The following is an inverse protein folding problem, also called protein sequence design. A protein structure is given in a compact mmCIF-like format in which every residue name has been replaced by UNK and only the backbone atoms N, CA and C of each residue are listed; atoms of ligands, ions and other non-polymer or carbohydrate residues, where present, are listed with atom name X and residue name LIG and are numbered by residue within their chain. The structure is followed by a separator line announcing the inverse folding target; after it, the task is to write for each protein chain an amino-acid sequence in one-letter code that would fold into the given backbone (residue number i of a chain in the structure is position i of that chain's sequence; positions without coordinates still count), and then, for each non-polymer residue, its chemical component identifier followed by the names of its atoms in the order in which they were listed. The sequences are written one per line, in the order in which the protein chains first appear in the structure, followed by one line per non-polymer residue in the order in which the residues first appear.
data_IF_624254886676
#
_entry.id   IF_624254886676
#
_cell.length_a   1.000
_cell.length_b   1.000
_cell.length_c   1.000
_cell.angle_alpha   90.00
_cell.angle_beta   90.00
_cell.angle_gamma   90.00
#
_symmetry.space_group_name_H-M   'P 1'
#
loop_
_entity.id
_entity.type
_entity.pdbx_description
1 polymer ?
#
# COMPACT_ATOMS: atom_id res chain seq x y z
N UNK A 1 0.60 5.78 12.10
CA UNK A 1 0.06 4.53 12.32
C UNK A 1 0.74 3.18 12.03
N UNK A 2 0.75 2.32 12.80
CA UNK A 2 0.82 0.89 11.81
C UNK A 2 -0.36 0.17 11.76
N UNK A 3 -0.82 -0.48 10.63
CA UNK A 3 -1.73 -0.77 9.94
C UNK A 3 -1.41 -2.66 10.78
N UNK A 4 -2.57 -3.26 10.54
CA UNK A 4 -2.85 -4.61 11.08
C UNK A 4 -1.84 -5.30 10.13
N UNK A 5 -1.18 -5.99 11.05
CA UNK A 5 0.17 -7.29 10.38
C UNK A 5 1.36 -6.61 9.95
N UNK A 6 1.81 -5.07 11.04
CA UNK A 6 2.72 -4.16 10.56
C UNK A 6 3.24 -3.26 11.91
N UNK A 7 4.53 -3.55 12.09
CA UNK A 7 5.26 -2.52 13.25
C UNK A 7 4.69 -2.96 14.38
N UNK A 8 3.74 -1.87 15.43
CA UNK A 8 3.45 -2.54 16.43
C UNK A 8 2.24 -2.50 16.77
N UNK A 9 1.54 -2.89 15.34
CA UNK A 9 0.23 -3.31 15.27
C UNK A 9 0.31 -4.84 14.97
N UNK A 10 1.69 -5.68 14.67
CA UNK A 10 1.49 -6.99 14.88
C UNK A 10 1.54 -7.39 16.34
N UNK A 11 0.44 -8.37 16.33
CA UNK A 11 -0.24 -9.31 17.74
C UNK A 11 1.68 -9.93 17.77
N UNK A 12 2.14 -10.44 18.74
CA UNK A 12 3.38 -11.55 19.36
C UNK A 12 2.97 -12.42 18.51
N UNK A 13 3.71 -13.23 18.29
CA UNK A 13 3.94 -15.01 17.60
C UNK A 13 2.68 -14.63 15.93
N UNK A 14 1.96 -13.47 15.34
CA UNK A 14 1.38 -13.24 14.46
C UNK A 14 2.39 -13.11 13.04
N UNK A 15 2.10 -13.62 12.28
CA UNK A 15 2.52 -13.45 10.65
C UNK A 15 2.41 -12.09 10.45
N UNK A 16 3.84 -11.66 10.02
CA UNK A 16 3.85 -9.76 9.88
C UNK A 16 3.70 -10.10 8.12
N UNK A 17 3.31 -8.69 7.65
CA UNK A 17 2.99 -8.57 6.24
C UNK A 17 1.36 -9.29 5.70
N UNK A 18 0.48 -9.59 6.96
CA UNK A 18 -0.39 -10.15 6.80
C UNK A 18 -1.77 -9.39 7.46
N UNK A 19 -3.25 -9.31 7.18
CA UNK A 19 -3.45 -8.15 8.13
C UNK A 19 -4.40 -9.22 9.12
N UNK A 20 -4.73 -10.60 8.81
CA UNK A 20 -5.03 -11.05 10.04
C UNK A 20 -6.22 -11.84 8.90
N UNK A 21 -6.89 -13.22 10.19
CA UNK A 21 -8.36 -13.65 9.40
C UNK A 21 -8.88 -12.99 9.29
N UNK A 22 -10.10 -12.90 8.68
CA UNK A 22 -11.39 -11.98 8.03
C UNK A 22 -10.77 -10.48 7.68
N UNK A 23 -9.69 -10.05 8.21
CA UNK A 23 -9.75 -8.67 7.81
C UNK A 23 -9.10 -8.55 6.21
N UNK A 24 -9.90 -7.36 5.85
CA UNK A 24 -9.92 -7.21 4.37
C UNK A 24 -9.18 -5.80 4.59
N UNK A 25 -8.98 -5.12 2.67
CA UNK A 25 -8.91 -3.84 2.54
C UNK A 25 -9.82 -3.00 3.50
N UNK A 26 -10.69 -3.09 3.21
CA UNK A 26 -11.90 -1.94 3.45
C UNK A 26 -11.69 -2.11 4.97
N UNK A 27 -11.35 -2.76 5.82
CA UNK A 27 -10.93 -3.11 6.95
C UNK A 27 -9.79 -1.93 8.21
N UNK A 28 -9.37 -1.94 7.03
CA UNK A 28 -7.85 -1.01 7.24
C UNK A 28 -7.96 0.10 7.00
N UNK A 29 -8.85 0.48 5.94
CA UNK A 29 -9.19 1.70 5.57
C UNK A 29 -10.13 2.17 6.53
N UNK A 30 -10.68 1.28 7.65
CA UNK A 30 -12.12 1.84 8.73
C UNK A 30 -11.43 1.56 9.98
N UNK A 31 -10.04 1.49 9.72
CA UNK A 31 -9.26 1.57 11.20
C UNK A 31 -8.86 2.91 11.43
N UNK A 32 -8.67 3.07 9.73
CA UNK A 32 -7.92 5.10 8.82
C UNK A 32 -9.19 5.37 9.93
N UNK A 33 -10.22 5.11 9.73
CA UNK A 33 -11.46 5.92 10.04
C UNK A 33 -11.82 6.48 11.04
N UNK A 34 -11.17 5.42 11.86
CA UNK A 34 -11.76 5.09 13.06
C UNK A 34 -10.77 6.28 14.19
N UNK A 35 -9.31 6.07 13.40
CA UNK A 35 -7.79 7.00 14.07
C UNK A 35 -8.66 8.88 13.45
N UNK A 36 -8.39 8.29 12.69
CA UNK A 36 -9.48 10.28 12.07
C UNK A 36 -10.60 10.49 13.02
N UNK A 37 -11.83 9.42 13.43
CA UNK A 37 -12.53 10.18 14.28
C UNK A 37 -11.86 10.85 15.57
N UNK A 38 -10.99 10.07 16.32
CA UNK A 38 -10.78 10.55 17.73
C UNK A 38 -9.72 11.65 17.46
N UNK A 39 -8.93 11.88 16.64
CA UNK A 39 -8.18 12.95 16.44
C UNK A 39 -9.46 14.00 15.92
N UNK A 40 -10.18 14.02 15.16
CA UNK A 40 -11.52 14.88 15.50
C UNK A 40 -11.83 15.53 16.43
N UNK A 41 -12.45 14.38 16.89
CA UNK A 41 -12.88 14.90 18.69
C UNK A 41 -11.50 15.01 19.64
N UNK A 42 -10.63 14.88 19.32
CA UNK A 42 -9.36 15.43 20.69
C UNK A 42 -8.93 16.90 19.96
N UNK A 43 -9.21 16.83 18.45
CA UNK A 43 -8.57 17.98 17.70
C UNK A 43 -9.53 18.89 16.79
N UNK A 44 -10.79 19.12 17.40
CA UNK A 44 -11.79 19.95 16.99
C UNK A 44 -11.89 21.12 15.05
N UNK A 45 -10.72 21.52 16.26
CA UNK A 45 -10.31 22.80 15.10
C UNK A 45 -9.05 22.65 14.02
N UNK A 46 -8.14 21.89 14.63
CA UNK A 46 -7.22 22.03 13.53
C UNK A 46 -7.44 20.68 12.57
N UNK A 47 -7.00 21.80 11.59
CA UNK A 47 -7.00 20.79 10.00
C UNK A 47 -6.20 19.48 10.35
N UNK A 48 -7.01 18.13 9.51
CA UNK A 48 -6.32 17.06 9.38
C UNK A 48 -6.02 16.92 7.94
N UNK A 49 -4.85 16.34 7.75
CA UNK A 49 -3.64 16.02 6.23
C UNK A 49 -3.62 14.61 6.42
N UNK A 50 -4.32 13.90 5.39
CA UNK A 50 -4.34 12.59 4.77
C UNK A 50 -2.83 12.36 4.63
N UNK A 51 -1.96 11.85 4.97
CA UNK A 51 -0.88 11.38 3.88
C UNK A 51 -0.22 9.72 3.86
N UNK A 52 -0.48 9.48 2.60
CA UNK A 52 -0.37 8.05 2.30
C UNK A 52 0.79 7.67 1.30
N UNK A 53 2.06 6.77 1.60
CA UNK A 53 3.26 6.46 0.63
C UNK A 53 3.03 4.62 0.41
N UNK A 54 3.27 4.59 -0.86
CA UNK A 54 2.87 3.46 -1.28
C UNK A 54 1.61 2.11 -0.93
N UNK A 55 1.52 1.45 -0.71
CA UNK A 55 0.47 0.84 -0.03
C UNK A 55 -0.61 1.62 0.77
N UNK A 56 0.08 2.67 1.60
CA UNK A 56 -0.72 4.04 2.32
C UNK A 56 -1.12 4.69 1.02
N UNK A 57 -0.64 5.00 0.32
CA UNK A 57 -1.34 6.04 -1.08
C UNK A 57 -2.27 5.37 -1.80
N UNK A 58 -2.51 3.63 -1.76
CA UNK A 58 -3.75 3.25 -2.06
C UNK A 58 -5.06 2.67 -1.03
N UNK A 59 -4.33 3.03 0.26
CA UNK A 59 -4.99 2.98 1.38
C UNK A 59 -5.93 4.21 1.42
N UNK A 60 -5.42 5.13 1.15
CA UNK A 60 -5.44 6.70 1.25
C UNK A 60 -6.05 7.40 0.55
N UNK A 61 -6.26 6.54 -1.06
CA UNK A 61 -7.23 6.65 -2.09
C UNK A 61 -8.43 6.33 -1.87
N UNK A 62 -8.53 4.91 -1.52
CA UNK A 62 -9.70 4.09 -0.79
C UNK A 62 -10.51 5.15 0.21
N UNK A 63 -9.66 5.41 1.05
CA UNK A 63 -9.77 6.58 2.52
C UNK A 63 -10.88 7.71 1.65
N UNK A 64 -10.28 8.11 0.76
CA UNK A 64 -11.05 9.24 0.24
C UNK A 64 -12.40 8.97 -0.54
N UNK A 65 -12.47 7.82 -1.40
CA UNK A 65 -13.40 7.75 -1.84
C UNK A 65 -14.81 7.53 -1.28
N UNK A 66 -14.04 6.29 0.26
CA UNK A 66 -15.34 6.01 1.24
C UNK A 66 -15.60 7.24 2.18
N UNK A 67 -14.99 7.66 2.34
CA UNK A 67 -15.31 8.61 3.98
C UNK A 67 -14.70 10.56 3.05
N UNK A 68 -15.16 11.06 2.06
CA UNK A 68 -15.15 12.11 1.34
C UNK A 68 -15.90 13.18 2.15
N UNK A 69 -14.96 14.41 2.44
CA UNK A 69 -14.92 15.29 3.09
C UNK A 69 -14.62 15.28 3.99
N UNK A 70 -14.09 14.40 5.15
CA UNK A 70 -13.65 13.89 5.89
C UNK A 70 -12.15 14.73 6.15
N UNK A 71 -11.26 14.64 5.07
CA UNK A 71 -10.05 15.29 5.83
C UNK A 71 -9.51 16.54 4.80
N UNK A 72 -9.09 17.31 5.27
CA UNK A 72 -9.05 19.12 5.01
C UNK A 72 -8.10 19.21 3.48
N UNK A 73 -6.88 18.47 3.64
CA UNK A 73 -6.28 18.10 1.90
C UNK A 73 -5.69 16.68 2.25
N UNK A 74 -4.89 15.89 1.19
CA UNK A 74 -4.59 14.90 1.06
C UNK A 74 -2.99 15.10 0.28
N UNK A 75 -2.14 13.86 0.70
CA UNK A 75 -0.84 13.83 0.11
C UNK A 75 -0.71 12.10 -0.43
N UNK A 76 -0.53 12.21 -0.90
CA UNK A 76 -0.81 10.99 -1.97
C UNK A 76 0.96 10.26 -2.60
N UNK A 77 1.57 9.92 -1.95
CA UNK A 77 3.22 9.52 -2.49
C UNK A 77 3.12 8.21 -3.06
N UNK A 78 4.39 8.15 -4.18
CA UNK A 78 4.94 6.59 -4.71
C UNK A 78 3.23 5.72 -5.11
N UNK A 79 2.64 6.08 -5.44
CA UNK A 79 0.93 5.77 -5.88
C UNK A 79 1.55 5.26 -7.44
N UNK A 80 0.30 4.51 -7.85
CA UNK A 80 0.67 3.90 -8.83
C UNK A 80 -0.84 3.47 -9.11
N UNK A 81 -0.74 2.42 -11.06
CA UNK A 81 -2.17 2.57 -11.25
C UNK A 81 -1.10 1.16 -12.19
N UNK A 82 -2.58 0.25 -12.03
CA UNK A 82 -2.75 -1.46 -12.63
C UNK A 82 -3.26 -1.94 -13.77
N UNK A 83 -3.19 -2.23 -14.82
CA UNK A 83 -4.59 -2.37 -15.86
C UNK A 83 -5.20 -3.52 -15.13
N UNK A 84 -6.57 -3.33 -15.74
CA UNK A 84 -7.06 -4.50 -14.80
C UNK A 84 -6.52 -5.86 -15.67
N UNK A 85 -6.58 -6.04 -16.26
CA UNK A 85 -5.78 -7.62 -16.76
C UNK A 85 -4.74 -8.26 -15.69
N UNK A 86 -4.33 -7.40 -15.19
CA UNK A 86 -3.15 -7.38 -14.47
C UNK A 86 -3.37 -8.11 -13.19
N UNK A 87 -4.38 -7.25 -12.82
CA UNK A 87 -5.18 -7.20 -11.54
C UNK A 87 -6.14 -8.82 -11.27
N UNK A 88 -6.25 -8.54 -12.26
CA UNK A 88 -7.49 -10.12 -12.46
C UNK A 88 -6.57 -11.07 -12.33
N UNK A 89 -5.78 -11.73 -13.54
CA UNK A 89 -4.68 -12.11 -13.29
C UNK A 89 -3.75 -12.54 -11.95
N UNK A 90 -3.74 -11.28 -11.32
CA UNK A 90 -2.92 -11.44 -9.62
C UNK A 90 -3.94 -11.59 -8.99
N UNK A 91 -5.30 -11.83 -9.02
CA UNK A 91 -5.95 -11.95 -7.92
C UNK A 91 -6.32 -13.71 -8.08
N UNK A 92 -6.18 -14.11 -9.67
CA UNK A 92 -6.56 -15.49 -9.47
C UNK A 92 -5.72 -16.08 -9.01
N UNK A 93 -4.03 -15.80 -9.72
CA UNK A 93 -3.16 -16.54 -9.53
C UNK A 93 -3.32 -16.71 -7.15
N UNK A 94 -2.77 -15.33 -6.59
CA UNK A 94 -3.11 -15.10 -5.43
C UNK A 94 -4.09 -16.24 -4.45
N UNK A 95 -5.21 -15.95 -5.15
CA UNK A 95 -6.43 -17.11 -4.89
C UNK A 95 -5.95 -18.74 -4.61
N UNK A 96 -5.51 -18.75 -5.90
CA UNK A 96 -5.12 -20.45 -6.22
C UNK A 96 -4.17 -20.30 -4.95
N UNK A 97 -3.07 -19.56 -4.96
CA UNK A 97 -1.94 -20.22 -4.08
C UNK A 97 -2.49 -20.12 -2.20
N UNK A 98 -3.69 -18.88 -2.44
CA UNK A 98 -4.09 -19.12 -0.97
C UNK A 98 -5.00 -20.02 -0.67
N UNK A 99 -5.55 -20.86 -1.55
CA UNK A 99 -6.07 -22.26 -1.20
C UNK A 99 -5.36 -23.10 -0.93
N UNK A 100 -4.08 -23.26 -1.71
CA UNK A 100 -2.68 -24.50 -1.05
C UNK A 100 -2.16 -24.30 0.19
N UNK A 101 -1.39 -22.88 -0.08
CA UNK A 101 -0.80 -22.62 1.32
C UNK A 101 -1.21 -21.86 2.04
N UNK A 102 -2.42 -21.15 2.24
CA UNK A 102 -3.14 -20.38 3.21
C UNK A 102 -2.88 -18.97 2.65
N UNK A 103 -3.79 -18.10 3.39
CA UNK A 103 -3.85 -16.61 2.84
C UNK A 103 -2.72 -16.31 3.96
N UNK A 104 -1.97 -16.64 4.63
CA UNK A 104 -0.70 -16.40 5.70
C UNK A 104 0.77 -16.44 4.75
N UNK A 105 0.46 -17.91 4.04
CA UNK A 105 1.69 -17.54 3.44
C UNK A 105 2.90 -16.67 2.89
N UNK A 106 3.70 -16.70 3.08
CA UNK A 106 4.84 -15.09 2.20
C UNK A 106 5.20 -16.23 0.63
N UNK A 107 5.25 -15.64 -0.07
CA UNK A 107 5.05 -16.46 -1.51
C UNK A 107 6.23 -15.33 -2.48
N UNK A 108 7.51 -15.68 -2.74
CA UNK A 108 8.52 -15.62 -3.53
C UNK A 108 7.99 -15.11 -4.76
N UNK A 109 7.22 -16.01 -5.61
CA UNK A 109 6.69 -15.79 -7.22
C UNK A 109 5.64 -14.76 -6.68
N UNK A 110 4.76 -14.48 -5.57
CA UNK A 110 4.19 -12.84 -5.59
C UNK A 110 5.07 -11.98 -5.37
N UNK A 111 5.59 -11.86 -4.37
CA UNK A 111 7.06 -11.17 -4.26
C UNK A 111 7.62 -10.66 -5.54
N UNK A 112 7.87 -11.45 -6.26
CA UNK A 112 8.83 -11.47 -7.49
C UNK A 112 7.61 -10.74 -8.18
N UNK A 113 6.68 -10.77 -8.66
CA UNK A 113 5.63 -10.15 -9.46
C UNK A 113 5.62 -8.53 -8.89
N UNK A 114 4.85 -8.71 -7.99
CA UNK A 114 4.73 -7.13 -7.69
C UNK A 114 6.21 -6.43 -7.83
N UNK A 115 7.78 -6.84 -7.28
CA UNK A 115 8.59 -5.91 -6.98
C UNK A 115 9.53 -6.13 -8.07
N UNK A 116 9.88 -7.64 -8.24
CA UNK A 116 10.91 -8.17 -8.88
C UNK A 116 11.19 -7.50 -10.22
N UNK A 117 10.69 -6.97 -10.76
CA UNK A 117 11.00 -5.47 -11.86
C UNK A 117 11.65 -4.68 -11.15
N UNK A 118 11.26 -3.81 -10.52
CA UNK A 118 11.72 -2.51 -9.81
C UNK A 118 13.14 -2.74 -9.80
N UNK A 119 13.81 -3.94 -9.32
CA UNK A 119 15.44 -3.19 -9.47
C UNK A 119 16.10 -3.32 -11.08
N UNK A 120 15.33 -3.92 -11.76
CA UNK A 120 15.46 -4.02 -13.34
C UNK A 120 16.27 -2.54 -13.70
N UNK A 121 15.63 -1.26 -13.45
CA UNK A 121 15.60 -0.03 -13.94
C UNK A 121 16.82 0.36 -13.18
N UNK A 122 17.31 0.08 -12.34
CA UNK A 122 19.03 0.27 -11.72
C UNK A 122 20.21 -0.18 -12.04
N UNK A 123 19.91 -0.99 -13.12
CA UNK A 123 20.95 -1.78 -13.36
C UNK A 123 20.97 -3.21 -13.61
N UNK A 124 21.90 -3.94 -14.09
CA UNK A 124 22.06 -5.21 -14.16
C UNK A 124 22.32 -6.38 -13.38
N UNK A 125 22.84 -5.39 -11.87
CA UNK A 125 23.65 -5.77 -10.74
C UNK A 125 23.18 -5.07 -9.69
N UNK A 126 21.89 -5.47 -9.04
CA UNK A 126 21.76 -4.32 -8.12
C UNK A 126 22.76 -4.97 -6.51
N UNK A 127 22.70 -4.00 -5.70
CA UNK A 127 23.82 -4.12 -4.56
C UNK A 127 22.64 -5.41 -3.57
N UNK A 128 21.47 -4.68 -3.75
CA UNK A 128 20.55 -5.63 -2.79
C UNK A 128 19.19 -5.32 -3.73
N UNK A 129 18.66 -6.46 -2.92
CA UNK A 129 16.97 -6.63 -3.26
C UNK A 129 16.51 -5.24 -3.13
N UNK A 130 16.55 -4.33 -2.44
CA UNK A 130 15.63 -3.47 -2.64
C UNK A 130 16.26 -1.75 -2.96
N UNK A 131 17.44 -1.95 -3.61
CA UNK A 131 18.41 -0.89 -4.18
C UNK A 131 16.72 0.11 -4.49
N UNK A 132 16.15 -0.28 -5.27
CA UNK A 132 15.07 0.77 -6.19
C UNK A 132 13.89 1.48 -4.96
N UNK A 133 14.43 1.64 -3.81
CA UNK A 133 13.57 2.14 -2.68
C UNK A 133 14.06 3.56 -2.51
N UNK A 134 15.44 3.94 -2.80
CA UNK A 134 16.23 4.90 -2.24
C UNK A 134 16.99 5.20 -3.22
N UNK A 135 17.38 6.23 -3.74
CA UNK A 135 18.34 6.44 -4.46
C UNK A 135 19.74 7.46 -3.56
N UNK A 136 19.49 7.11 -1.56
CA UNK A 136 20.48 7.10 -1.16
C UNK A 136 20.73 5.63 -0.52
N UNK A 137 21.97 5.40 -0.73
CA UNK A 137 22.22 3.29 -0.30
C UNK A 137 22.26 3.40 1.28
N UNK A 138 22.92 5.00 2.44
CA UNK A 138 22.24 4.46 3.57
C UNK A 138 21.12 4.16 3.92
N UNK A 139 20.47 5.27 3.09
CA UNK A 139 18.83 4.51 3.62
C UNK A 139 18.20 3.12 3.05
N UNK A 140 18.84 2.66 2.34
CA UNK A 140 18.56 1.13 2.08
C UNK A 140 18.91 0.21 2.64
N UNK A 141 20.12 0.69 3.45
CA UNK A 141 20.89 0.00 4.32
C UNK A 141 20.54 -0.17 5.84
N UNK A 142 19.82 1.21 6.33
CA UNK A 142 19.03 0.88 7.39
C UNK A 142 17.97 0.70 6.92
N UNK A 143 16.99 0.67 6.15
CA UNK A 143 16.07 -0.21 5.88
C UNK A 143 16.34 -2.32 5.68
N UNK A 144 17.58 -2.05 5.13
CA UNK A 144 17.63 -3.70 5.35
C UNK A 144 17.92 -4.45 6.96
N UNK A 145 18.62 -3.20 7.45
CA UNK A 145 19.17 -3.45 9.26
C UNK A 145 17.77 -3.76 9.88
N UNK A 146 16.58 -2.67 9.78
CA UNK A 146 15.26 -2.88 10.54
C UNK A 146 15.19 -4.41 10.61
N UNK A 147 14.74 -4.88 11.68
CA UNK A 147 13.99 -6.10 11.54
C UNK A 147 12.30 -6.13 11.26
N UNK A 148 12.14 -4.53 11.51
CA UNK A 148 10.68 -4.09 10.85
C UNK A 148 10.00 -4.27 9.70
N UNK A 149 11.33 -4.08 8.79
CA UNK A 149 10.98 -4.33 7.38
C UNK A 149 11.38 -5.30 6.65
N UNK A 150 11.40 -5.37 5.46
CA UNK A 150 12.04 -5.96 4.29
C UNK A 150 11.12 -7.49 4.46
N UNK A 151 9.86 -8.12 5.63
CA UNK A 151 9.57 -9.27 5.29
C UNK A 151 8.69 -9.26 3.78
N UNK A 152 8.86 -10.41 3.87
CA UNK A 152 7.70 -10.79 2.42
C UNK A 152 6.61 -10.86 2.55
N UNK A 153 5.94 -10.15 1.27
CA UNK A 153 4.38 -10.16 1.61
C UNK A 153 3.68 -11.33 1.23
N UNK A 154 3.04 -11.48 2.10
CA UNK A 154 1.94 -12.40 2.32
C UNK A 154 1.06 -12.64 0.81
N UNK A 155 0.51 -13.83 0.38
CA UNK A 155 -0.57 -14.45 -0.23
C UNK A 155 -1.57 -13.18 -0.38
N UNK A 156 -2.17 -12.94 1.18
CA UNK A 156 -3.41 -12.90 1.40
C UNK A 156 -3.23 -11.09 1.36
N UNK A 157 -2.25 -10.65 2.23
CA UNK A 157 -1.79 -9.14 1.78
C UNK A 157 -2.06 -8.54 0.41
N UNK A 158 -0.98 -9.16 -0.50
CA UNK A 158 -1.01 -9.00 -1.95
C UNK A 158 -2.71 -9.16 -2.40
N UNK A 159 -3.25 -10.03 -2.22
CA UNK A 159 -4.46 -9.68 -3.03
C UNK A 159 -5.52 -9.01 -1.97
N UNK A 160 -5.38 -8.42 -0.96
CA UNK A 160 -6.29 -7.56 -0.47
C UNK A 160 -5.83 -5.97 -1.02
N UNK A 161 -4.70 -5.93 -1.10
CA UNK A 161 -3.93 -4.78 -1.94
C UNK A 161 -4.77 -4.55 -3.82
N UNK A 162 -4.12 -5.82 -4.04
CA UNK A 162 -5.05 -5.70 -5.74
C UNK A 162 -6.47 -5.76 -5.64
N UNK A 163 -7.41 -6.21 -4.51
CA UNK A 163 -8.62 -5.56 -4.69
C UNK A 163 -8.75 -3.93 -4.32
N UNK A 164 -8.01 -3.64 -3.71
CA UNK A 164 -8.03 -2.06 -3.10
C UNK A 164 -7.13 -0.86 -4.76
N UNK A 165 -6.41 -1.48 -5.42
CA UNK A 165 -6.21 -0.87 -6.24
C UNK A 165 -7.42 -1.09 -7.13
N UNK A 166 -8.10 -2.20 -7.72
CA UNK A 166 -8.94 -2.27 -8.66
C UNK A 166 -10.17 -1.33 -8.00
N UNK A 167 -10.46 -1.04 -6.75
CA UNK A 167 -11.25 -0.24 -6.30
C UNK A 167 -11.36 0.85 -6.76
N UNK A 168 -9.81 1.53 -6.40
CA UNK A 168 -9.32 2.82 -6.53
C UNK A 168 -9.68 3.53 -7.66
N UNK A 169 -9.15 2.64 -8.99
CA UNK A 169 -9.10 2.63 -10.35
C UNK A 169 -10.60 2.62 -11.58
N UNK A 170 -11.45 2.19 -10.72
CA UNK A 170 -13.34 1.94 -10.90
C UNK A 170 -13.80 3.44 -11.09
N UNK A 171 -14.25 4.20 -12.55
CA UNK A 171 -14.72 5.21 -12.33
C UNK A 171 -15.50 5.82 -11.80
N UNK A 172 -16.45 5.02 -11.41
CA UNK A 172 -17.82 5.59 -10.57
C UNK A 172 -17.38 5.05 -8.83
N UNK A 173 -16.13 5.24 -8.87
CA UNK A 173 -15.93 4.75 -7.19
C UNK A 173 -14.82 6.37 -7.34
N UNK A 174 -13.97 6.39 -8.24
CA UNK A 174 -13.62 7.97 -7.97
C UNK A 174 -14.30 9.23 -7.89
N UNK A 175 -15.56 9.35 -8.86
CA UNK A 175 -16.77 10.13 -8.91
C UNK A 175 -17.14 10.24 -7.28
N UNK A 176 -17.27 9.56 -6.40
CA UNK A 176 -17.42 9.37 -4.43
C UNK A 176 -16.50 10.93 -4.08
N UNK A 177 -15.36 10.90 -4.55
CA UNK A 177 -14.25 11.80 -4.05
C UNK A 177 -15.09 13.04 -3.51
N UNK A 178 -14.44 13.99 -3.11
CA UNK A 178 -14.83 15.31 -2.35
C UNK A 178 -13.98 15.37 -3.30
N UNK A 179 -14.33 16.94 -4.54
CA UNK A 179 -13.92 17.21 -5.67
C UNK A 179 -13.19 18.43 -5.18
N UNK A 180 -13.54 19.63 -3.92
CA UNK A 180 -12.87 20.45 -3.24
C UNK A 180 -11.75 19.91 -2.56
N UNK A 181 -11.45 18.71 -2.21
CA UNK A 181 -10.02 18.45 -1.10
C UNK A 181 -8.84 18.72 -2.31
N UNK A 182 -8.20 19.57 -1.62
CA UNK A 182 -6.90 19.86 -2.23
C UNK A 182 -6.10 18.15 -2.21
N UNK A 183 -5.02 17.85 -2.87
CA UNK A 183 -4.37 16.79 -3.33
C UNK A 183 -3.40 17.01 -3.76
N UNK A 184 -2.34 16.52 -2.94
CA UNK A 184 -0.66 16.57 -3.40
C UNK A 184 -0.22 15.44 -4.28
N UNK A 185 -0.09 15.25 -5.33
CA UNK A 185 0.31 13.70 -6.42
C UNK A 185 1.78 14.04 -5.63
N UNK A 186 2.74 13.12 -5.13
CA UNK A 186 4.10 13.18 -5.14
C UNK A 186 5.15 11.69 -5.70
N UNK A 187 5.98 11.76 -6.38
CA UNK A 187 6.69 10.47 -6.91
C UNK A 187 8.43 10.97 -7.23
N UNK A 188 8.67 10.17 -6.66
CA UNK A 188 10.30 10.10 -7.29
C UNK A 188 10.55 10.21 -8.72
N UNK A 189 11.52 11.28 -9.22
CA UNK A 189 11.25 11.16 -10.57
C UNK A 189 12.00 9.32 -11.53
N UNK A 190 12.29 8.85 -10.70
CA UNK A 190 12.59 7.17 -10.95
C UNK A 190 11.79 6.09 -10.60
N UNK A 191 10.83 6.67 -9.72
CA UNK A 191 9.90 5.92 -8.61
C UNK A 191 9.67 4.50 -9.51
N UNK A 192 9.84 3.21 -9.88
CA UNK A 192 9.22 2.36 -10.25
C UNK A 192 7.72 1.96 -10.17
N UNK A 193 7.43 2.15 -8.93
CA UNK A 193 5.87 2.18 -8.58
C UNK A 193 4.81 3.61 -10.07
N UNK A 194 5.00 3.90 -9.94
CA UNK A 194 4.39 4.75 -10.70
C UNK A 194 4.98 5.05 -11.78
N UNK A 195 5.59 4.03 -12.69
CA UNK A 195 5.87 3.76 -13.72
C UNK A 195 6.84 5.07 -14.16
N UNK A 196 8.15 5.46 -13.50
CA UNK A 196 8.71 6.65 -13.84
C UNK A 196 8.15 7.74 -14.04
N UNK A 197 7.12 8.44 -12.98
CA UNK A 197 6.31 9.06 -13.22
C UNK A 197 5.15 9.09 -14.35
N UNK A 198 5.12 8.02 -15.54
CA UNK A 198 4.50 7.91 -16.40
C UNK A 198 2.36 7.50 -15.98
N UNK A 199 2.57 6.64 -14.97
CA UNK A 199 1.77 6.33 -14.19
C UNK A 199 0.83 7.15 -13.84
#
# INVERSE_FOLDING_TARGET
HDHLGHGKSLPEGAVPVYFGDGATWETVVDDIHLLHQRLREQYPRLPILLMGHSMGSFLSRTYLIRYPGTVDAAIIMGTGWQPEMTIRGGLLLAGAIARIKGPDAASKLVTNMAFGAYNKAFGDKPRTPNDWLSADTDNVDRYMADPMCGAEATVGLFRQMLRGLRFNQTPGNIDRMDKNAPILLIAGQSDPVGDMGAG
#
